data_IF_744603240599
#
_entry.id   IF_744603240599
#
_cell.length_a   1.000
_cell.length_b   1.000
_cell.length_c   1.000
_cell.angle_alpha   90.00
_cell.angle_beta   90.00
_cell.angle_gamma   90.00
#
_symmetry.space_group_name_H-M   'P 1'
#
loop_
_entity.id
_entity.type
_entity.pdbx_description
1 polymer ?
#
# COMPACT_ATOMS: atom_id res chain seq x y z
N UNK A 1 24.14 19.32 -13.12
CA UNK A 1 24.02 19.34 -12.75
C UNK A 1 23.14 18.82 -12.43
N UNK A 2 22.87 19.24 -12.92
CA UNK A 2 22.45 18.59 -12.60
C UNK A 2 22.05 17.78 -12.32
N UNK A 3 22.11 17.85 -12.01
CA UNK A 3 22.22 16.81 -11.76
C UNK A 3 21.99 16.65 -10.48
N UNK A 4 22.01 16.56 -11.07
CA UNK A 4 22.14 15.96 -9.84
C UNK A 4 20.83 16.03 -9.42
N UNK A 5 20.63 17.08 -9.47
CA UNK A 5 19.10 17.63 -8.43
C UNK A 5 18.07 17.00 -9.26
N UNK A 6 18.59 17.20 -10.32
CA UNK A 6 16.31 17.09 -11.08
C UNK A 6 16.95 15.25 -11.02
N UNK A 7 17.91 14.69 -11.72
CA UNK A 7 17.64 13.29 -11.58
C UNK A 7 17.38 12.79 -9.77
N UNK A 8 17.80 13.51 -9.04
CA UNK A 8 17.74 12.77 -7.48
C UNK A 8 15.86 13.15 -7.63
N UNK A 9 15.73 14.00 -8.40
CA UNK A 9 14.05 14.20 -7.85
C UNK A 9 13.26 13.31 -8.29
N UNK A 10 13.83 12.67 -9.39
CA UNK A 10 13.11 11.11 -10.25
C UNK A 10 13.10 10.18 -9.58
N UNK A 11 14.44 9.87 -8.94
CA UNK A 11 14.97 8.74 -8.74
C UNK A 11 14.12 8.78 -7.01
N UNK A 12 13.59 9.84 -6.51
CA UNK A 12 12.64 10.12 -5.28
C UNK A 12 11.46 9.60 -5.63
N UNK A 13 11.11 9.92 -6.66
CA UNK A 13 9.55 9.52 -7.13
C UNK A 13 9.76 8.18 -7.50
N UNK A 14 10.47 7.54 -7.86
CA UNK A 14 10.94 6.05 -8.31
C UNK A 14 10.95 5.02 -7.01
N UNK A 15 12.32 5.65 -6.11
CA UNK A 15 12.28 4.96 -5.16
C UNK A 15 11.24 5.11 -3.72
N UNK A 16 10.26 5.96 -4.08
CA UNK A 16 9.14 5.98 -2.55
C UNK A 16 8.12 5.10 -2.37
N UNK A 17 8.51 4.76 -1.04
CA UNK A 17 7.80 3.81 -0.44
C UNK A 17 6.70 4.36 -0.19
N UNK A 18 5.83 3.26 -0.28
CA UNK A 18 3.87 3.78 0.37
C UNK A 18 3.41 2.85 1.07
N UNK A 19 3.06 2.63 2.28
CA UNK A 19 2.57 2.04 3.39
C UNK A 19 1.05 1.79 3.43
N UNK A 20 0.22 0.82 2.55
CA UNK A 20 -0.89 0.73 2.55
C UNK A 20 -1.98 0.10 3.62
N UNK A 21 -2.55 0.48 4.21
CA UNK A 21 -3.53 0.01 5.33
C UNK A 21 -4.82 -0.62 5.21
N UNK A 22 -4.83 -1.98 5.52
CA UNK A 22 -6.19 -2.35 5.12
C UNK A 22 -7.22 -2.40 6.56
N UNK A 23 -7.65 -1.35 6.34
CA UNK A 23 -8.55 -0.68 7.93
C UNK A 23 -9.32 -0.98 7.65
N UNK A 24 -10.31 -1.86 8.76
CA UNK A 24 -11.23 -2.38 9.40
C UNK A 24 -11.38 -3.91 8.00
N UNK A 25 -10.56 -4.09 7.66
CA UNK A 25 -10.48 -5.85 6.80
C UNK A 25 -11.90 -6.26 7.69
N UNK A 26 -11.86 -7.56 6.92
CA UNK A 26 -12.93 -8.71 7.59
C UNK A 26 -11.83 -9.70 8.06
N UNK A 27 -12.27 -10.20 9.06
CA UNK A 27 -11.28 -11.47 9.29
C UNK A 27 -11.34 -11.91 8.53
N UNK A 28 -12.19 -12.79 7.66
CA UNK A 28 -12.15 -13.88 7.04
C UNK A 28 -10.60 -13.78 5.57
N UNK A 29 -10.73 -12.67 5.59
CA UNK A 29 -10.00 -11.82 4.64
C UNK A 29 -8.55 -11.96 4.75
N UNK A 30 -8.23 -12.74 6.14
CA UNK A 30 -6.65 -12.52 6.48
C UNK A 30 -5.92 -13.63 5.60
N UNK A 31 -5.98 -14.67 5.00
CA UNK A 31 -5.41 -15.46 4.72
C UNK A 31 -5.26 -14.58 3.26
N UNK A 32 -5.54 -14.53 2.31
CA UNK A 32 -5.79 -13.38 1.30
C UNK A 32 -4.55 -12.30 1.39
N UNK A 33 -4.63 -11.45 2.63
CA UNK A 33 -3.68 -10.47 2.85
C UNK A 33 -2.76 -11.20 3.31
N UNK A 34 -2.51 -12.11 3.84
CA UNK A 34 -0.76 -12.95 4.38
C UNK A 34 -0.38 -13.52 2.89
N UNK A 35 -1.44 -13.79 2.42
CA UNK A 35 -0.45 -14.72 0.90
C UNK A 35 -0.06 -13.62 -0.19
N UNK A 36 -0.60 -12.38 0.03
CA UNK A 36 0.09 -11.50 -0.68
C UNK A 36 0.87 -10.73 -0.10
N UNK A 37 1.48 -10.68 0.92
CA UNK A 37 2.76 -9.96 1.57
C UNK A 37 2.24 -9.82 2.62
N UNK A 38 1.18 -9.05 3.24
CA UNK A 38 0.71 -8.22 4.27
C UNK A 38 1.27 -8.57 5.43
N UNK A 39 1.32 -8.05 6.50
CA UNK A 39 2.30 -8.08 7.55
C UNK A 39 0.82 -7.25 8.72
N UNK A 40 0.71 -7.77 10.33
CA UNK A 40 -0.12 -7.81 10.80
C UNK A 40 0.52 -6.95 11.77
N UNK A 41 -0.07 -5.50 12.09
CA UNK A 41 0.27 -4.79 12.93
C UNK A 41 -0.77 -4.33 13.97
N UNK A 42 0.07 -5.25 15.17
CA UNK A 42 0.07 -5.27 16.62
C UNK A 42 -0.38 -3.68 17.01
N UNK A 43 -0.13 -2.44 16.47
CA UNK A 43 -0.33 -1.22 17.85
C UNK A 43 -1.63 -0.98 17.34
N UNK A 44 -1.46 -0.83 15.65
CA UNK A 44 -3.00 -0.45 14.84
C UNK A 44 -3.92 -1.38 14.36
N UNK A 45 -3.69 -2.96 15.25
CA UNK A 45 -4.89 -4.06 14.71
C UNK A 45 -5.14 -3.90 13.49
N UNK A 46 -4.14 -4.07 12.45
CA UNK A 46 -4.56 -4.28 11.10
C UNK A 46 -3.77 -4.24 9.99
N UNK A 47 -3.73 -5.15 8.93
CA UNK A 47 -2.78 -5.40 7.96
C UNK A 47 -2.35 -3.98 6.97
N UNK A 48 -0.97 -4.74 6.81
CA UNK A 48 -0.56 -3.39 5.78
C UNK A 48 0.46 -4.12 5.13
N UNK A 49 1.14 -3.24 4.08
CA UNK A 49 1.98 -3.82 2.92
C UNK A 49 2.77 -2.60 2.76
N UNK A 50 4.11 -2.58 2.40
CA UNK A 50 4.78 -2.00 1.75
C UNK A 50 5.32 -2.07 0.71
N UNK A 51 4.80 -0.69 -0.32
CA UNK A 51 5.09 -1.00 -1.58
C UNK A 51 5.90 0.18 -2.58
N UNK A 52 6.74 -0.28 -3.13
CA UNK A 52 7.81 0.72 -3.89
C UNK A 52 6.80 1.27 -5.25
N UNK A 53 6.99 2.70 -5.08
CA UNK A 53 6.52 3.20 -6.38
C UNK A 53 4.75 3.43 -6.02
N UNK A 54 4.50 4.70 -6.87
CA UNK A 54 3.63 5.02 -6.77
C UNK A 54 2.73 4.07 -7.67
N UNK A 55 3.16 3.42 -8.97
CA UNK A 55 2.07 2.92 -10.06
C UNK A 55 1.73 1.92 -9.17
N UNK A 56 2.52 0.82 -8.59
CA UNK A 56 2.35 -0.25 -8.22
C UNK A 56 1.46 -0.34 -6.53
N UNK A 57 1.64 0.89 -5.65
CA UNK A 57 0.70 1.21 -4.96
C UNK A 57 -0.55 1.49 -5.44
N UNK A 58 -0.67 2.11 -6.68
CA UNK A 58 -2.56 2.57 -7.01
C UNK A 58 -2.91 0.79 -7.60
N UNK A 59 -2.37 0.09 -8.10
CA UNK A 59 -2.77 -0.97 -8.28
C UNK A 59 -3.00 -1.82 -6.98
N UNK A 60 -1.92 -2.28 -6.39
CA UNK A 60 -2.42 -2.40 -5.00
C UNK A 60 -3.78 -2.17 -4.08
N UNK A 61 -4.06 -0.53 -4.51
CA UNK A 61 -5.26 -0.09 -3.85
C UNK A 61 -6.80 -0.80 -4.67
N UNK A 62 -6.35 -0.52 -5.62
CA UNK A 62 -7.29 -0.96 -6.12
C UNK A 62 -7.79 -2.54 -6.03
N UNK A 63 -6.57 -3.45 -5.99
CA UNK A 63 -6.72 -4.80 -5.24
C UNK A 63 -7.46 -4.94 -3.96
N UNK A 64 -7.18 -4.07 -3.26
CA UNK A 64 -7.67 -3.82 -1.80
C UNK A 64 -9.31 -3.56 -2.05
N UNK A 65 -9.61 -2.74 -2.30
CA UNK A 65 -10.91 -2.35 -2.62
C UNK A 65 -11.83 -3.25 -3.46
N UNK A 66 -11.16 -4.15 -4.57
CA UNK A 66 -12.21 -5.46 -5.18
C UNK A 66 -12.06 -6.31 -4.63
N UNK A 67 -10.92 -6.92 -3.98
CA UNK A 67 -11.11 -8.51 -3.48
C UNK A 67 -10.62 -8.48 -2.20
N UNK A 68 -10.82 -7.68 -0.98
CA UNK A 68 -10.56 -7.27 0.23
C UNK A 68 -12.05 -6.83 0.59
N UNK A 69 -12.25 -6.00 -0.25
CA UNK A 69 -13.30 -4.77 0.55
C UNK A 69 -14.35 -4.91 -0.29
N UNK A 70 -14.79 -6.06 -1.54
CA UNK A 70 -15.70 -6.42 -1.79
C UNK A 70 -16.74 -5.27 -2.78
N UNK A 71 -15.18 -4.33 -3.10
CA UNK A 71 -15.83 -3.56 -4.69
C UNK A 71 -16.87 -2.28 -3.91
N UNK A 72 -16.88 -2.61 -2.33
CA UNK A 72 -17.65 -1.30 -1.17
C UNK A 72 -16.97 0.31 -1.74
N UNK A 73 -17.23 1.04 -1.45
CA UNK A 73 -16.53 2.21 -1.19
C UNK A 73 -16.11 1.97 0.27
N UNK A 74 -14.56 2.24 -0.42
CA UNK A 74 -13.42 2.21 1.04
C UNK A 74 -12.61 3.03 1.01
N UNK A 75 -11.64 3.92 1.57
CA UNK A 75 -10.76 4.32 1.55
C UNK A 75 -9.75 3.76 1.94
N UNK A 76 -8.78 3.41 1.53
CA UNK A 76 -7.51 2.86 2.11
C UNK A 76 -6.06 4.02 2.16
N UNK A 77 -5.88 4.05 3.48
CA UNK A 77 -4.97 4.60 3.98
C UNK A 77 -3.64 4.72 3.53
N UNK A 78 -3.46 5.78 3.09
CA UNK A 78 -1.65 5.40 2.52
C UNK A 78 -0.72 6.46 2.94
N UNK A 79 0.42 5.87 3.46
CA UNK A 79 1.00 6.75 4.33
C UNK A 79 2.25 6.64 3.69
N UNK A 80 3.12 7.59 3.27
CA UNK A 80 4.08 7.81 2.57
C UNK A 80 5.47 8.12 3.22
N UNK A 81 6.36 6.98 3.19
CA UNK A 81 7.27 6.67 3.98
C UNK A 81 9.06 7.39 3.73
#
# INVERSE_FOLDING_TARGET
>A
MVRGEGARGLRSAADSRLRLWATNSAFETKDALRARGYRWDAARRCWHIVISGRDPAVEEAAWLKTEIFGGRHAEIEVEVL
#
